data_IF_628082512698
#
_entry.id   IF_628082512698
#
_cell.length_a   1.000
_cell.length_b   1.000
_cell.length_c   1.000
_cell.angle_alpha   90.00
_cell.angle_beta   90.00
_cell.angle_gamma   90.00
#
_symmetry.space_group_name_H-M   'P 1'
#
loop_
_entity.id
_entity.type
_entity.pdbx_description
1 polymer ?
#
# COMPACT_ATOMS: atom_id res chain seq x y z
N UNK A 1 -28.18 -45.57 -3.03
CA UNK A 1 -27.40 -45.79 -1.69
C UNK A 1 -26.85 -44.80 -1.36
N UNK A 2 -27.87 -43.96 0.20
CA UNK A 2 -26.75 -42.97 0.50
C UNK A 2 -26.49 -43.60 2.08
N UNK A 3 -25.18 -43.00 2.40
CA UNK A 3 -24.62 -43.00 3.48
C UNK A 3 -25.58 -41.67 4.45
N UNK A 4 -25.91 -42.01 5.62
CA UNK A 4 -26.56 -40.96 6.66
C UNK A 4 -24.85 -39.96 7.00
N UNK A 5 -24.90 -38.92 7.62
CA UNK A 5 -24.58 -37.84 8.21
C UNK A 5 -24.50 -38.84 9.84
N UNK A 6 -23.34 -38.48 10.79
CA UNK A 6 -23.50 -38.50 11.97
C UNK A 6 -22.95 -37.61 12.04
N UNK A 7 -23.94 -36.37 13.22
CA UNK A 7 -23.36 -35.30 14.15
C UNK A 7 -23.12 -35.63 15.47
N UNK A 8 -21.31 -34.97 15.45
CA UNK A 8 -20.79 -35.03 16.64
C UNK A 8 -20.90 -33.69 17.50
N UNK A 9 -21.40 -33.29 18.35
CA UNK A 9 -21.70 -32.28 19.47
C UNK A 9 -20.66 -32.94 20.50
N UNK A 10 -19.51 -31.72 20.04
CA UNK A 10 -18.42 -31.39 21.34
C UNK A 10 -19.02 -30.42 22.30
N UNK A 11 -19.26 -30.37 23.56
CA UNK A 11 -19.60 -29.88 24.53
C UNK A 11 -18.01 -29.14 24.86
N UNK A 12 -18.29 -27.87 25.11
CA UNK A 12 -17.05 -26.96 25.37
C UNK A 12 -17.36 -26.21 27.18
N UNK A 13 -16.54 -26.95 28.29
CA UNK A 13 -16.27 -26.48 29.19
C UNK A 13 -15.38 -25.07 29.30
N UNK A 14 -15.46 -24.36 30.25
CA UNK A 14 -15.22 -23.53 30.70
C UNK A 14 -14.39 -23.77 32.26
N UNK A 15 -13.08 -23.34 32.35
CA UNK A 15 -12.74 -23.28 33.49
C UNK A 15 -13.26 -21.43 34.05
N UNK A 16 -13.70 -21.54 34.85
CA UNK A 16 -13.89 -20.18 35.63
C UNK A 16 -12.88 -20.05 36.69
N UNK A 17 -11.84 -18.74 36.80
CA UNK A 17 -10.53 -18.60 37.15
C UNK A 17 -11.05 -17.30 38.36
N UNK A 18 -11.21 -17.78 39.74
CA UNK A 18 -11.13 -16.67 40.55
C UNK A 18 -9.45 -16.30 41.09
N UNK A 19 -10.30 -14.46 41.12
CA UNK A 19 -9.04 -13.62 41.66
C UNK A 19 -9.26 -13.33 43.01
N UNK A 20 -8.07 -13.90 43.85
CA UNK A 20 -8.23 -13.48 45.07
C UNK A 20 -7.42 -11.71 44.94
N UNK A 21 -8.05 -11.10 45.86
CA UNK A 21 -7.32 -9.65 45.73
C UNK A 21 -6.21 -9.69 47.10
N UNK A 22 -5.39 -9.26 47.20
CA UNK A 22 -4.23 -8.68 48.00
C UNK A 22 -4.58 -7.43 48.15
N UNK A 23 -4.81 -6.71 49.31
CA UNK A 23 -4.99 -5.52 49.86
C UNK A 23 -3.80 -5.13 50.44
N UNK A 24 -2.65 -4.13 49.89
CA UNK A 24 -1.78 -4.21 51.03
C UNK A 24 -1.74 -2.45 51.00
N UNK A 25 -1.30 -2.25 52.41
CA UNK A 25 -1.85 -1.29 53.34
C UNK A 25 -0.67 -0.01 53.13
N UNK A 26 -1.05 1.13 52.92
CA UNK A 26 -0.20 2.42 52.84
C UNK A 26 0.71 3.04 54.02
N UNK A 27 2.57 3.28 53.63
CA UNK A 27 2.89 4.06 54.71
C UNK A 27 3.26 5.39 53.59
N UNK A 28 2.50 6.64 54.79
CA UNK A 28 2.87 7.67 54.23
C UNK A 28 4.64 8.03 54.41
N UNK A 29 5.09 8.44 53.48
CA UNK A 29 6.38 9.15 53.92
C UNK A 29 6.32 10.67 53.56
N UNK A 30 6.50 11.40 54.82
CA UNK A 30 6.61 13.21 55.07
C UNK A 30 7.97 13.22 53.98
N UNK A 31 8.68 14.22 53.21
CA UNK A 31 9.94 14.00 52.85
C UNK A 31 9.73 16.05 52.28
N UNK A 32 10.83 16.37 52.48
CA UNK A 32 10.78 17.99 52.20
C UNK A 32 10.55 18.26 50.73
N UNK A 33 9.60 19.60 50.86
CA UNK A 33 9.32 20.38 49.95
C UNK A 33 10.51 20.79 49.34
N UNK A 34 10.89 20.75 48.09
CA UNK A 34 12.31 21.03 47.74
C UNK A 34 11.34 21.78 46.20
N UNK A 35 11.68 23.30 46.57
CA UNK A 35 11.18 24.36 45.24
C UNK A 35 11.68 23.95 44.41
N UNK A 36 11.23 23.59 43.31
CA UNK A 36 11.25 23.38 41.91
C UNK A 36 11.33 25.14 41.33
N UNK A 37 12.75 25.58 40.94
CA UNK A 37 13.03 26.47 40.58
C UNK A 37 12.11 26.37 38.62
N UNK A 38 11.22 26.78 38.16
CA UNK A 38 11.08 26.73 36.94
C UNK A 38 12.08 27.38 35.72
N UNK A 39 12.70 26.18 35.42
CA UNK A 39 13.98 26.24 34.23
C UNK A 39 12.63 26.43 33.29
N UNK A 40 12.49 27.58 32.46
CA UNK A 40 11.85 27.34 31.13
C UNK A 40 12.30 26.45 30.24
N UNK A 41 12.08 25.06 30.04
CA UNK A 41 12.83 24.34 28.77
C UNK A 41 11.87 24.97 27.94
N UNK A 42 12.81 25.95 27.12
CA UNK A 42 13.03 25.80 25.32
C UNK A 42 12.86 24.53 24.60
N UNK A 43 11.64 24.31 24.88
CA UNK A 43 11.35 22.48 24.12
C UNK A 43 11.21 23.12 22.91
N UNK A 44 12.49 22.82 22.03
CA UNK A 44 12.67 22.14 20.70
C UNK A 44 10.98 21.90 19.79
N UNK A 45 10.25 22.49 19.50
CA UNK A 45 9.32 21.84 18.75
C UNK A 45 9.92 20.91 17.95
N UNK A 46 9.89 20.28 17.65
CA UNK A 46 10.24 18.95 16.82
C UNK A 46 9.15 19.15 16.02
N UNK A 47 9.41 19.84 15.25
CA UNK A 47 8.92 19.80 13.69
C UNK A 47 8.29 18.26 13.76
N UNK A 48 6.52 18.01 13.79
CA UNK A 48 6.04 16.70 13.26
C UNK A 48 5.98 16.86 11.50
N UNK A 49 7.66 16.75 10.90
CA UNK A 49 7.52 16.76 9.42
C UNK A 49 6.27 15.89 9.41
N UNK A 50 5.55 16.12 8.13
CA UNK A 50 3.91 15.57 7.83
C UNK A 50 4.88 14.39 6.88
N UNK A 51 4.64 12.94 7.44
CA UNK A 51 5.18 11.86 6.82
C UNK A 51 5.02 12.09 5.31
N UNK A 52 6.23 11.69 4.70
CA UNK A 52 5.95 11.73 2.80
C UNK A 52 4.01 10.82 2.40
N UNK A 53 3.62 11.70 1.81
CA UNK A 53 2.27 11.08 1.79
C UNK A 53 1.94 9.56 0.75
N UNK A 54 3.31 9.39 0.10
CA UNK A 54 3.49 7.80 -0.51
C UNK A 54 5.19 7.28 0.20
N UNK A 55 5.33 6.47 0.66
CA UNK A 55 7.03 6.08 1.48
C UNK A 55 7.01 4.45 0.35
N UNK A 56 8.24 4.57 -0.24
CA UNK A 56 8.35 3.12 -0.91
C UNK A 56 9.99 2.93 -0.62
N UNK A 57 9.93 1.19 0.43
CA UNK A 57 10.81 0.69 0.83
C UNK A 57 11.42 -0.41 0.08
N UNK A 58 12.11 -0.48 -0.31
CA UNK A 58 13.11 -1.56 -1.24
C UNK A 58 13.24 -2.74 -0.39
N UNK A 59 11.92 -3.85 -0.74
CA UNK A 59 11.86 -5.32 -0.11
C UNK A 59 13.64 -5.93 -0.57
N UNK A 60 14.00 -5.72 -2.23
CA UNK A 60 15.17 -6.30 -3.02
C UNK A 60 16.08 -5.06 -3.28
N UNK A 61 17.05 -5.49 -3.78
CA UNK A 61 18.03 -4.73 -4.88
C UNK A 61 17.37 -5.19 -6.45
N UNK A 62 17.74 -4.53 -7.05
CA UNK A 62 17.28 -4.70 -8.28
C UNK A 62 18.29 -6.38 -9.16
N UNK A 63 17.13 -7.70 -8.62
CA UNK A 63 17.39 -8.63 -8.58
C UNK A 63 17.77 -8.93 -9.96
N UNK A 64 18.87 -9.56 -10.85
CA UNK A 64 18.93 -9.87 -11.73
C UNK A 64 18.56 -12.11 -12.10
N UNK A 65 17.96 -12.34 -12.76
CA UNK A 65 17.72 -14.01 -12.83
C UNK A 65 18.86 -14.41 -12.82
N UNK A 66 18.97 -15.73 -12.38
CA UNK A 66 20.33 -16.23 -13.16
C UNK A 66 20.15 -17.18 -14.59
N UNK A 67 18.75 -17.39 -14.77
CA UNK A 67 18.13 -17.77 -15.87
C UNK A 67 17.78 -16.95 -16.89
N UNK A 68 17.72 -17.51 -17.84
CA UNK A 68 16.62 -17.10 -19.02
C UNK A 68 15.28 -16.73 -18.71
N UNK A 69 14.79 -15.61 -18.37
CA UNK A 69 13.45 -15.53 -18.53
C UNK A 69 12.72 -14.31 -18.93
N UNK A 70 11.72 -15.19 -19.57
CA UNK A 70 10.33 -15.13 -20.27
C UNK A 70 9.44 -14.95 -19.71
N UNK A 71 8.66 -13.82 -19.60
CA UNK A 71 7.08 -13.76 -18.73
C UNK A 71 5.73 -13.31 -19.63
N UNK A 72 5.03 -14.21 -19.68
CA UNK A 72 3.29 -13.20 -20.48
C UNK A 72 2.71 -13.21 -19.24
N UNK A 73 2.53 -12.30 -18.76
CA UNK A 73 1.02 -12.36 -17.95
C UNK A 73 -0.44 -11.78 -18.69
N UNK A 74 -1.96 -12.34 -19.11
CA UNK A 74 -3.08 -12.27 -19.34
C UNK A 74 -3.88 -11.87 -17.84
N UNK A 75 -3.85 -10.91 -18.24
CA UNK A 75 -5.14 -10.35 -17.32
C UNK A 75 -6.37 -9.50 -17.66
N UNK A 76 -7.40 -9.46 -17.37
CA UNK A 76 -8.69 -9.01 -17.31
C UNK A 76 -9.20 -8.51 -16.74
N UNK A 77 -9.21 -7.04 -16.05
CA UNK A 77 -10.05 -6.59 -15.07
C UNK A 77 -11.04 -6.28 -15.13
N UNK A 78 -12.02 -6.31 -14.34
CA UNK A 78 -13.51 -5.84 -14.43
C UNK A 78 -13.73 -5.14 -15.88
N UNK A 79 -14.74 -5.24 -16.55
CA UNK A 79 -15.10 -4.55 -17.68
C UNK A 79 -14.20 -4.40 -18.70
N UNK A 80 -12.78 -4.87 -18.74
CA UNK A 80 -11.69 -4.35 -20.03
C UNK A 80 -11.65 -5.39 -20.73
N UNK A 81 -11.15 -5.34 -21.50
CA UNK A 81 -10.76 -6.57 -22.23
C UNK A 81 -9.67 -7.32 -22.35
N UNK A 82 -9.26 -8.32 -22.80
CA UNK A 82 -7.78 -9.11 -22.09
C UNK A 82 -7.00 -7.91 -22.64
N UNK A 83 -5.67 -8.16 -21.42
CA UNK A 83 -4.05 -7.32 -21.74
C UNK A 83 -3.85 -8.52 -21.70
N UNK A 84 -2.56 -8.34 -22.38
CA UNK A 84 -1.52 -9.36 -22.58
C UNK A 84 -0.24 -8.58 -22.39
N UNK A 85 0.55 -8.83 -21.53
CA UNK A 85 1.78 -8.42 -21.61
C UNK A 85 2.47 -9.07 -21.64
N UNK A 86 3.74 -9.27 -22.91
CA UNK A 86 4.55 -9.72 -23.29
C UNK A 86 6.32 -9.18 -23.00
N UNK A 87 6.86 -9.57 -22.15
CA UNK A 87 8.00 -9.46 -21.49
C UNK A 87 9.24 -10.93 -21.90
N UNK A 88 9.30 -10.24 -22.98
CA UNK A 88 10.28 -11.41 -23.25
C UNK A 88 12.11 -11.41 -22.92
N UNK A 89 12.35 -10.06 -21.97
CA UNK A 89 13.42 -9.92 -21.28
C UNK A 89 13.24 -9.44 -20.49
N UNK A 90 12.66 -11.20 -19.32
CA UNK A 90 12.50 -10.84 -17.56
C UNK A 90 13.18 -10.72 -16.97
N UNK A 91 14.53 -10.32 -17.59
CA UNK A 91 15.48 -10.53 -16.47
C UNK A 91 15.89 -9.84 -14.97
N UNK A 92 15.16 -8.98 -14.75
CA UNK A 92 15.55 -7.96 -13.24
C UNK A 92 13.92 -8.39 -12.57
N UNK A 93 14.16 -7.83 -11.20
CA UNK A 93 13.19 -8.03 -10.43
C UNK A 93 13.35 -6.63 -9.94
N UNK A 94 12.22 -5.92 -9.34
CA UNK A 94 12.29 -4.86 -7.88
C UNK A 94 11.29 -5.66 -7.58
N UNK A 95 11.19 -5.42 -6.21
CA UNK A 95 10.25 -5.90 -4.98
C UNK A 95 10.66 -4.73 -4.14
N UNK A 96 9.33 -4.14 -3.93
CA UNK A 96 8.55 -2.88 -2.84
C UNK A 96 7.56 -2.69 -1.94
N UNK A 97 8.03 -2.87 -0.67
CA UNK A 97 6.54 -1.89 0.53
C UNK A 97 6.43 -0.52 -0.38
N UNK A 98 5.02 -0.58 -0.17
CA UNK A 98 4.85 0.65 -0.44
C UNK A 98 3.81 1.29 0.38
N UNK A 99 4.04 2.67 1.37
CA UNK A 99 3.04 2.81 1.95
C UNK A 99 2.25 4.06 1.66
N UNK A 100 0.54 4.11 1.45
CA UNK A 100 -0.16 5.33 0.94
C UNK A 100 -0.88 5.78 2.07
N UNK A 101 -0.49 7.35 2.29
CA UNK A 101 -0.99 7.66 3.37
C UNK A 101 -2.66 8.12 3.26
N UNK A 102 -4.06 8.54 3.65
CA UNK A 102 -4.97 8.52 3.56
C UNK A 102 -5.10 10.23 2.71
N UNK A 103 -5.68 10.02 1.13
CA UNK A 103 -5.75 11.15 0.39
C UNK A 103 -4.70 11.40 -0.72
N UNK A 104 -3.26 10.94 -0.37
CA UNK A 104 -2.05 10.44 -1.44
C UNK A 104 -2.75 10.03 -2.31
N UNK A 105 -2.25 10.32 -3.64
CA UNK A 105 -2.30 9.47 -5.05
C UNK A 105 -0.92 9.62 -5.79
N UNK A 106 -0.67 8.70 -6.43
CA UNK A 106 0.15 8.83 -7.46
C UNK A 106 -0.30 9.53 -9.19
N UNK A 107 0.63 10.05 -9.20
CA UNK A 107 0.14 10.83 -10.59
C UNK A 107 -0.13 9.80 -11.94
N UNK A 108 -0.69 10.37 -12.92
CA UNK A 108 -0.97 9.69 -14.04
C UNK A 108 0.78 9.19 -14.41
N UNK A 109 0.67 8.00 -14.63
CA UNK A 109 2.24 7.17 -14.96
C UNK A 109 1.79 5.85 -15.66
N UNK A 110 2.51 5.31 -16.10
CA UNK A 110 3.11 3.81 -16.49
C UNK A 110 4.72 3.39 -16.00
N UNK A 111 4.30 2.08 -16.06
CA UNK A 111 5.80 1.62 -15.93
C UNK A 111 6.74 0.61 -17.15
N UNK A 112 7.79 0.34 -17.01
CA UNK A 112 8.89 -0.10 -18.09
C UNK A 112 8.02 -1.37 -18.35
N UNK A 113 7.43 -2.22 -17.77
CA UNK A 113 7.00 -3.55 -17.57
C UNK A 113 6.06 -4.01 -16.28
N UNK A 114 4.88 -5.16 -16.55
CA UNK A 114 4.52 -5.32 -15.40
C UNK A 114 4.62 -5.06 -14.06
N UNK A 115 3.47 -5.33 -13.18
CA UNK A 115 3.41 -4.81 -12.11
C UNK A 115 2.47 -5.89 -11.39
N UNK A 116 3.33 -6.77 -10.61
CA UNK A 116 1.99 -7.61 -9.58
C UNK A 116 2.41 -6.63 -8.37
N UNK A 117 0.91 -6.25 -7.74
CA UNK A 117 0.59 -5.53 -6.32
C UNK A 117 -0.35 -6.27 -5.49
N UNK A 118 -0.06 -6.76 -4.60
CA UNK A 118 -0.89 -7.35 -3.59
C UNK A 118 -0.94 -6.04 -2.52
N UNK A 119 -2.47 -6.04 -2.13
CA UNK A 119 -2.79 -5.17 -0.99
C UNK A 119 -2.76 -5.81 0.29
N UNK A 120 -2.19 -5.40 1.43
CA UNK A 120 -1.97 -5.81 2.85
C UNK A 120 -2.53 -5.52 3.48
N UNK A 121 -2.65 -4.29 3.39
CA UNK A 121 -3.26 -3.22 4.67
C UNK A 121 -4.61 -1.96 3.78
N UNK A 122 -5.99 -1.57 4.35
CA UNK A 122 -6.44 -0.58 4.01
C UNK A 122 -7.49 -1.11 2.37
N UNK A 123 -7.51 0.09 1.55
CA UNK A 123 -8.11 -0.33 0.36
C UNK A 123 -7.42 0.62 -0.53
N UNK A 124 -7.17 0.07 -1.80
CA UNK A 124 -6.44 1.09 -2.73
C UNK A 124 -6.68 0.80 -3.95
N UNK A 125 -7.44 2.42 -4.44
CA UNK A 125 -8.38 2.83 -5.78
C UNK A 125 -7.17 3.33 -7.26
N UNK A 126 -7.73 2.30 -7.93
CA UNK A 126 -6.76 2.40 -8.86
C UNK A 126 -7.48 2.22 -10.72
N UNK A 127 -6.93 3.65 -11.27
CA UNK A 127 -7.97 4.09 -12.80
C UNK A 127 -7.21 3.53 -13.48
N UNK A 128 -7.64 3.49 -14.92
CA UNK A 128 -6.79 3.26 -16.35
C UNK A 128 -7.39 4.26 -16.90
N UNK A 129 -6.42 5.35 -17.53
CA UNK A 129 -6.75 6.11 -18.33
C UNK A 129 -7.55 6.09 -19.94
N UNK A 130 -7.76 4.66 -19.86
CA UNK A 130 -8.98 4.63 -20.75
C UNK A 130 -10.06 4.22 -20.95
N UNK A 131 -10.30 3.55 -19.56
CA UNK A 131 -11.90 3.57 -19.36
C UNK A 131 -12.34 4.65 -18.04
N UNK A 132 -11.36 5.52 -17.52
CA UNK A 132 -11.99 6.02 -16.11
C UNK A 132 -12.62 5.26 -15.21
N UNK A 133 -12.68 4.01 -15.21
CA UNK A 133 -13.44 3.35 -14.23
C UNK A 133 -12.72 2.89 -13.24
N UNK A 134 -13.07 3.89 -11.63
CA UNK A 134 -12.15 3.78 -10.64
C UNK A 134 -12.63 1.71 -10.46
N UNK A 135 -11.61 1.13 -9.80
CA UNK A 135 -11.70 -0.13 -8.93
C UNK A 135 -10.52 -0.48 -7.50
N UNK A 136 -11.81 -0.81 -6.83
CA UNK A 136 -10.82 -0.74 -5.78
C UNK A 136 -10.97 -2.71 -5.14
N UNK A 137 -9.30 -1.97 -4.35
CA UNK A 137 -8.54 -3.28 -4.34
C UNK A 137 -8.15 -3.59 -2.68
N UNK A 138 -9.30 -4.26 -2.04
CA UNK A 138 -9.11 -4.35 -0.58
C UNK A 138 -7.70 -4.92 0.47
N UNK A 139 -7.41 -5.01 1.20
CA UNK A 139 -6.26 -6.04 1.63
C UNK A 139 -6.58 -7.42 1.80
N UNK A 140 -5.97 -8.46 1.27
CA UNK A 140 -5.68 -9.43 1.09
C UNK A 140 -6.10 -9.78 -0.87
N UNK A 141 -6.53 -8.68 -1.37
CA UNK A 141 -6.26 -8.88 -2.64
C UNK A 141 -5.23 -8.84 -3.47
N UNK A 142 -4.85 -9.22 -4.53
CA UNK A 142 -4.17 -9.13 -5.94
C UNK A 142 -4.36 -8.45 -6.91
N UNK A 143 -4.00 -7.23 -7.76
CA UNK A 143 -4.28 -6.77 -9.49
C UNK A 143 -2.77 -6.71 -10.23
N UNK A 144 -2.87 -7.05 -11.23
CA UNK A 144 -1.89 -6.91 -12.43
C UNK A 144 -2.04 -5.34 -13.18
N UNK A 145 -0.62 -4.52 -13.03
CA UNK A 145 -0.91 -3.60 -14.06
C UNK A 145 -0.09 -3.84 -14.81
N UNK A 146 -0.66 -3.91 -15.95
CA UNK A 146 0.32 -4.58 -17.29
C UNK A 146 1.53 -3.89 -17.68
N UNK A 147 1.60 -2.46 -17.03
CA UNK A 147 2.76 -1.71 -17.63
C UNK A 147 2.83 -1.16 -19.11
N UNK A 148 3.47 -0.80 -19.68
CA UNK A 148 4.39 -0.45 -20.65
C UNK A 148 3.33 0.91 -21.05
N UNK A 149 2.79 0.52 -22.25
CA UNK A 149 1.37 2.19 -22.57
C UNK A 149 0.29 1.97 -21.60
N UNK A 150 0.13 1.15 -20.80
CA UNK A 150 -1.29 1.01 -19.94
C UNK A 150 -0.88 2.49 -18.65
N UNK A 151 -1.29 3.54 -18.90
CA UNK A 151 -1.40 4.58 -18.44
C UNK A 151 -2.67 4.53 -17.40
N UNK A 152 -2.51 4.77 -16.10
CA UNK A 152 -3.21 5.13 -15.04
C UNK A 152 -3.14 5.78 -14.24
N UNK A 153 -3.53 6.11 -12.95
CA UNK A 153 -3.30 6.40 -11.38
C UNK A 153 -4.05 5.57 -10.33
N UNK A 154 -3.10 5.56 -9.46
CA UNK A 154 -3.79 5.27 -8.10
C UNK A 154 -3.93 6.26 -7.09
N UNK A 155 -4.83 5.79 -6.10
CA UNK A 155 -4.93 7.05 -4.74
C UNK A 155 -5.27 5.51 -3.39
N UNK A 156 -4.80 6.18 -2.51
CA UNK A 156 -5.64 5.78 -0.88
C UNK A 156 -6.82 7.10 -0.70
N UNK A 157 -8.13 6.94 -1.17
CA UNK A 157 -9.67 7.13 -0.48
C UNK A 157 -10.12 7.12 0.89
N UNK A 158 -9.39 6.32 1.39
CA UNK A 158 -9.56 5.90 2.71
C UNK A 158 -9.19 6.85 3.86
N UNK A 159 -9.53 6.76 5.27
CA UNK A 159 -9.08 7.01 6.28
C UNK A 159 -7.95 6.88 7.26
N UNK A 160 -7.76 5.56 6.31
CA UNK A 160 -6.41 4.47 6.82
C UNK A 160 -5.34 4.60 5.62
N UNK A 161 -4.02 4.53 6.03
CA UNK A 161 -2.85 3.81 5.54
C UNK A 161 -3.29 2.48 4.67
N UNK A 162 -2.79 2.57 3.24
CA UNK A 162 -2.87 1.52 2.68
C UNK A 162 -1.20 0.64 2.17
N UNK A 163 -0.86 -0.42 2.15
CA UNK A 163 -0.22 -0.83 2.21
C UNK A 163 -0.09 -2.14 1.30
N UNK A 164 1.41 -1.52 0.20
CA UNK A 164 1.13 -2.72 -1.08
C UNK A 164 2.50 -3.52 -0.82
N UNK A 165 2.65 -4.63 -1.11
CA UNK A 165 3.65 -5.42 -1.87
C UNK A 165 3.68 -5.08 -3.16
N UNK A 166 4.89 -4.59 -4.14
CA UNK A 166 4.73 -4.34 -5.37
C UNK A 166 5.83 -5.23 -6.21
N UNK A 167 5.66 -5.96 -6.99
CA UNK A 167 6.73 -6.56 -7.97
C UNK A 167 6.95 -6.45 -9.28
N UNK A 168 8.20 -5.10 -9.96
CA UNK A 168 7.67 -4.82 -10.75
C UNK A 168 9.05 -5.76 -11.81
N UNK A 169 7.95 -6.30 -12.77
CA UNK A 169 9.29 -7.20 -13.97
C UNK A 169 9.61 -6.51 -14.73
N UNK A 170 10.86 -6.79 -15.31
CA UNK A 170 11.31 -6.40 -15.97
C UNK A 170 12.16 -5.15 -15.66
N UNK A 171 12.30 -4.71 -14.75
CA UNK A 171 12.93 -3.91 -13.84
C UNK A 171 14.15 -3.23 -14.62
N UNK A 172 14.10 -1.82 -15.56
CA UNK A 172 15.43 -1.83 -15.83
C UNK A 172 16.37 -1.76 -14.89
N UNK A 173 18.06 -1.75 -15.07
CA UNK A 173 18.66 -1.88 -14.23
C UNK A 173 18.99 -0.76 -13.80
N UNK A 174 18.42 0.26 -14.63
CA UNK A 174 18.98 1.76 -13.68
C UNK A 174 17.76 2.14 -13.97
N UNK A 175 17.63 3.70 -13.69
CA UNK A 175 16.60 4.64 -14.04
C UNK A 175 15.28 4.14 -13.02
N UNK A 176 14.23 5.39 -13.65
CA UNK A 176 12.78 4.87 -12.60
C UNK A 176 11.91 3.88 -13.56
N UNK A 177 10.70 3.34 -12.39
CA UNK A 177 10.22 2.44 -12.01
C UNK A 177 8.83 2.72 -12.31
N UNK A 178 8.80 3.77 -12.07
CA UNK A 178 7.20 4.92 -12.71
C UNK A 178 7.85 6.22 -13.47
N UNK A 179 6.99 5.92 -14.75
CA UNK A 179 7.15 6.68 -15.68
C UNK A 179 5.76 8.33 -15.29
N UNK A 180 5.98 8.99 -15.23
CA UNK A 180 4.93 9.71 -15.21
C UNK A 180 4.68 10.49 -16.42
N UNK A 181 3.38 10.47 -17.03
CA UNK A 181 2.97 11.68 -18.10
C UNK A 181 3.35 12.77 -18.41
N UNK A 182 3.23 13.76 -19.28
CA UNK A 182 3.77 14.94 -18.92
C UNK A 182 2.17 15.46 -18.32
N UNK A 183 2.63 17.21 -17.98
CA UNK A 183 1.82 18.25 -17.37
C UNK A 183 0.22 18.09 -18.16
N UNK A 184 0.42 18.07 -19.70
CA UNK A 184 -0.79 18.51 -20.72
C UNK A 184 -1.75 17.55 -20.65
N UNK A 185 -0.70 16.17 -20.71
CA UNK A 185 -1.38 14.50 -21.14
C UNK A 185 -2.00 14.74 -19.55
N UNK A 186 -1.67 14.77 -18.58
CA UNK A 186 -2.16 14.47 -17.06
C UNK A 186 -3.11 15.19 -17.19
N UNK A 187 -3.25 16.95 -17.46
CA UNK A 187 -4.68 17.59 -17.43
C UNK A 187 -5.64 17.17 -17.56
N UNK A 188 -5.14 16.87 -19.32
CA UNK A 188 -6.40 15.65 -20.09
C UNK A 188 -7.18 14.61 -19.58
N UNK A 189 -6.17 14.06 -18.91
CA UNK A 189 -6.60 12.77 -18.53
C UNK A 189 -7.70 13.44 -17.09
N UNK A 190 -7.66 14.66 -16.44
CA UNK A 190 -7.90 14.56 -14.91
C UNK A 190 -9.70 14.71 -15.43
N UNK A 191 -9.43 16.29 -16.78
CA UNK A 191 -10.44 16.22 -17.06
C UNK A 191 -11.51 15.15 -17.92
N UNK A 192 -10.76 14.48 -18.77
CA UNK A 192 -11.48 13.20 -19.34
C UNK A 192 -12.39 12.15 -18.66
N UNK A 193 -11.76 11.79 -16.85
CA UNK A 193 -11.61 11.01 -16.12
C UNK A 193 -12.68 11.74 -14.79
N UNK A 194 -12.68 12.81 -14.48
CA UNK A 194 -13.21 13.65 -13.73
C UNK A 194 -12.42 13.45 -12.69
N UNK A 195 -11.27 13.57 -12.41
CA UNK A 195 -10.17 13.67 -11.45
C UNK A 195 -9.88 15.28 -10.89
N UNK A 196 -10.15 15.47 -9.70
CA UNK A 196 -9.65 16.49 -9.35
C UNK A 196 -8.35 16.67 -9.48
N UNK A 197 -7.18 17.53 -9.89
CA UNK A 197 -6.32 17.93 -10.08
C UNK A 197 -5.25 17.97 -8.59
N UNK A 198 -4.10 17.37 -8.74
CA UNK A 198 -3.62 17.53 -7.45
C UNK A 198 -3.20 18.40 -7.34
N UNK A 199 -3.44 18.68 -5.78
CA UNK A 199 -3.66 19.81 -5.03
C UNK A 199 -1.84 19.76 -4.99
N UNK A 200 -1.65 21.38 -5.95
CA UNK A 200 -0.11 21.53 -6.13
C UNK A 200 0.80 21.48 -4.75
N UNK A 201 1.52 21.16 -4.16
CA UNK A 201 2.62 21.49 -3.29
C UNK A 201 3.65 21.84 -4.63
N UNK A 202 3.56 23.06 -4.78
CA UNK A 202 4.93 24.00 -5.33
C UNK A 202 5.89 23.68 -4.77
N UNK A 203 6.51 23.43 -5.24
CA UNK A 203 8.49 22.82 -4.54
C UNK A 203 9.24 24.71 -4.69
#
# INVERSE_FOLDING_TARGET
>A
MRPTLLSALAALVLPTLLLAGCREAGTEVTGPETELTSAAATGDLVSLENPDPIVIEPLSARATFTDDVAIQIRDRPDGRPTSVANLRDGSNLFVARITVQPGARFPWHTHPGPVVVAVTQGEFEFVYADDCVERTYAAGTAFVDPGFDNVHFAFNAGTDEVVLIASFLGAPPEGALTIPVDEALAAELDAKCGVAPASGHSH
#
